data_IF_634616148617
#
_entry.id   IF_634616148617
#
_cell.length_a   1.000
_cell.length_b   1.000
_cell.length_c   1.000
_cell.angle_alpha   90.00
_cell.angle_beta   90.00
_cell.angle_gamma   90.00
#
_symmetry.space_group_name_H-M   'P 1'
#
loop_
_entity.id
_entity.type
_entity.pdbx_description
1 polymer ?
#
# COMPACT_ATOMS: atom_id res chain seq x y z
N UNK A 1 5.69 -23.16 38.15
CA UNK A 1 6.13 -22.09 37.79
C UNK A 1 6.51 -22.03 36.76
N UNK A 2 6.08 -22.14 35.27
CA UNK A 2 6.73 -21.99 33.92
C UNK A 2 5.68 -21.71 32.51
N UNK A 3 5.06 -20.45 33.07
CA UNK A 3 4.36 -19.75 32.09
C UNK A 3 3.99 -20.20 30.75
N UNK A 4 2.02 -19.88 30.57
CA UNK A 4 1.62 -20.06 29.71
C UNK A 4 1.97 -18.95 28.38
N UNK A 5 2.79 -19.33 27.57
CA UNK A 5 3.24 -18.81 26.31
C UNK A 5 1.69 -18.12 25.48
N UNK A 6 1.44 -17.16 26.13
CA UNK A 6 0.15 -16.19 26.05
C UNK A 6 0.84 -15.73 24.37
N UNK A 7 -0.41 -15.77 23.43
CA UNK A 7 -0.63 -14.86 22.16
C UNK A 7 -0.40 -15.63 20.90
N UNK A 8 -0.71 -16.46 20.43
CA UNK A 8 -0.49 -16.55 18.71
C UNK A 8 -0.45 -14.92 18.11
N UNK A 9 0.64 -14.01 18.33
CA UNK A 9 0.58 -12.97 17.94
C UNK A 9 1.23 -13.39 16.55
N UNK A 10 0.39 -12.98 15.38
CA UNK A 10 0.81 -13.10 13.94
C UNK A 10 2.18 -13.86 13.09
N UNK A 11 2.31 -14.86 12.89
CA UNK A 11 3.32 -16.00 12.62
C UNK A 11 4.82 -14.94 12.14
N UNK A 12 5.66 -14.14 12.81
CA UNK A 12 6.47 -13.30 12.70
C UNK A 12 6.96 -13.75 10.46
N UNK A 13 6.79 -15.42 10.65
CA UNK A 13 7.24 -15.87 8.99
C UNK A 13 6.57 -15.04 8.01
N UNK A 14 5.52 -14.53 8.65
CA UNK A 14 4.33 -14.03 7.09
C UNK A 14 4.66 -12.57 6.86
N UNK A 15 5.43 -11.93 8.09
CA UNK A 15 5.42 -10.68 8.44
C UNK A 15 7.27 -10.50 7.42
N UNK A 16 7.80 -10.96 7.67
CA UNK A 16 8.98 -11.14 6.94
C UNK A 16 9.25 -11.33 5.72
N UNK A 17 7.95 -12.44 5.13
CA UNK A 17 8.10 -12.75 3.51
C UNK A 17 7.20 -11.68 2.97
N UNK A 18 6.15 -10.70 3.52
CA UNK A 18 6.13 -9.45 3.07
C UNK A 18 7.11 -8.28 3.02
N UNK A 19 7.95 -8.12 4.46
CA UNK A 19 8.75 -7.27 4.40
C UNK A 19 9.81 -7.38 2.98
N UNK A 20 10.41 -8.95 2.72
CA UNK A 20 11.12 -9.09 1.45
C UNK A 20 10.41 -8.62 0.12
N UNK A 21 8.88 -8.98 0.22
CA UNK A 21 8.40 -8.73 -0.97
C UNK A 21 8.14 -7.11 -1.55
N UNK A 22 7.86 -6.05 -0.14
CA UNK A 22 7.91 -5.03 0.01
C UNK A 22 9.71 -4.39 -0.46
N UNK A 23 10.31 -4.54 -0.54
CA UNK A 23 11.89 -5.11 -0.71
C UNK A 23 12.70 -4.75 -2.14
N UNK A 24 11.79 -5.83 -2.76
CA UNK A 24 11.71 -6.29 -4.21
C UNK A 24 10.99 -4.96 -4.92
N UNK A 25 9.71 -4.85 -3.97
CA UNK A 25 9.01 -3.71 -4.80
C UNK A 25 9.45 -2.41 -4.76
N UNK A 26 10.65 -2.13 -3.69
CA UNK A 26 11.23 -0.42 -3.93
C UNK A 26 12.03 -0.55 -4.37
N UNK A 27 13.04 -1.80 -4.97
CA UNK A 27 14.16 -1.83 -5.80
C UNK A 27 13.28 -2.17 -7.20
N UNK A 28 12.71 -2.29 -7.79
CA UNK A 28 12.01 -2.62 -9.25
C UNK A 28 11.35 -1.00 -9.24
N UNK A 29 10.88 0.16 -7.93
CA UNK A 29 10.56 1.53 -8.62
C UNK A 29 11.69 2.18 -8.70
N UNK A 30 13.64 1.71 -7.81
CA UNK A 30 14.57 2.26 -8.58
C UNK A 30 14.69 2.05 -9.93
N UNK A 31 14.64 0.76 -10.13
CA UNK A 31 14.49 1.11 -11.57
C UNK A 31 14.00 1.17 -12.80
N UNK A 32 12.23 1.24 -12.37
CA UNK A 32 11.42 2.03 -12.95
C UNK A 32 12.07 3.56 -13.15
N UNK A 33 12.59 3.89 -12.26
CA UNK A 33 12.96 5.45 -11.90
C UNK A 33 14.61 5.79 -13.04
N UNK A 34 15.04 4.74 -12.90
CA UNK A 34 16.69 4.94 -14.04
C UNK A 34 16.18 4.17 -15.18
N UNK A 35 15.52 3.55 -15.68
CA UNK A 35 14.98 3.34 -17.35
C UNK A 35 14.49 4.42 -17.73
N UNK A 36 14.80 5.03 -19.23
CA UNK A 36 14.22 5.81 -19.68
C UNK A 36 13.24 5.54 -20.48
N UNK A 37 11.78 5.44 -19.85
CA UNK A 37 10.63 4.87 -19.83
C UNK A 37 9.50 6.04 -20.23
N UNK A 38 10.22 7.43 -20.72
CA UNK A 38 9.53 8.55 -21.04
C UNK A 38 8.43 8.66 -20.77
N UNK A 39 6.71 9.17 -20.84
CA UNK A 39 5.62 9.15 -20.12
C UNK A 39 5.03 8.32 -19.79
N UNK A 40 5.76 6.61 -20.09
CA UNK A 40 5.35 5.79 -19.42
C UNK A 40 6.22 5.27 -17.95
N UNK A 41 6.56 6.26 -18.00
CA UNK A 41 7.46 6.47 -15.78
C UNK A 41 6.67 6.81 -14.87
N UNK A 42 5.96 7.86 -15.27
CA UNK A 42 4.89 7.70 -14.40
C UNK A 42 3.84 6.79 -14.27
N UNK A 43 3.24 6.46 -15.00
CA UNK A 43 2.35 5.16 -15.04
C UNK A 43 3.10 4.19 -14.37
N UNK A 44 4.12 3.73 -14.79
CA UNK A 44 4.83 2.25 -14.11
C UNK A 44 4.72 2.72 -12.62
N UNK A 45 5.57 3.77 -12.30
CA UNK A 45 5.70 4.07 -11.10
C UNK A 45 4.33 3.85 -10.41
N UNK A 46 3.45 5.17 -10.41
CA UNK A 46 1.63 4.64 -9.90
C UNK A 46 1.72 3.47 -9.87
N UNK A 47 1.55 2.65 -10.42
CA UNK A 47 1.60 1.39 -10.39
C UNK A 47 1.92 0.48 -9.46
N UNK A 48 3.49 0.58 -9.17
CA UNK A 48 4.12 -0.36 -8.37
C UNK A 48 3.88 0.56 -6.86
N UNK A 49 3.44 1.86 -6.93
CA UNK A 49 3.55 2.48 -5.38
C UNK A 49 1.94 1.95 -5.10
N UNK A 50 1.08 1.65 -6.16
CA UNK A 50 -0.25 1.38 -5.69
C UNK A 50 0.23 -0.51 -5.28
N UNK A 51 0.68 -0.72 -5.44
CA UNK A 51 0.81 -2.80 -5.19
C UNK A 51 1.51 -2.45 -4.10
N UNK A 52 2.28 -1.42 -3.77
CA UNK A 52 3.28 -2.05 -2.67
C UNK A 52 1.85 -1.05 -1.51
N UNK A 53 1.48 -0.02 -1.66
CA UNK A 53 0.28 0.45 -1.11
C UNK A 53 -0.33 -0.20 -0.39
N UNK A 54 -1.07 -1.26 -1.05
CA UNK A 54 -2.29 -2.10 -1.01
C UNK A 54 -1.70 -3.76 -0.24
N UNK A 55 -0.67 -4.09 -0.07
CA UNK A 55 0.36 -4.72 0.36
C UNK A 55 0.74 -4.23 1.40
N UNK A 56 1.03 -3.46 2.17
CA UNK A 56 1.33 -2.50 3.52
C UNK A 56 0.21 -2.47 4.17
N UNK A 57 -1.24 -2.28 3.28
CA UNK A 57 -2.40 -2.12 4.13
C UNK A 57 -3.03 -3.41 4.27
N UNK A 58 -2.49 -4.17 3.55
CA UNK A 58 -3.09 -6.12 3.07
C UNK A 58 -2.83 -6.81 5.01
N UNK A 59 -1.64 -6.42 4.90
CA UNK A 59 -0.75 -7.41 5.81
C UNK A 59 -0.17 -6.42 7.33
N UNK A 60 0.44 -5.48 7.22
CA UNK A 60 0.85 -4.45 8.01
C UNK A 60 -0.15 -3.39 9.46
N UNK A 61 -0.83 -3.46 8.12
CA UNK A 61 -2.40 -2.61 9.33
C UNK A 61 -3.46 -3.62 9.05
N UNK A 62 -3.14 -5.08 9.40
CA UNK A 62 -3.98 -6.32 9.93
C UNK A 62 -4.96 -6.41 9.38
N UNK A 63 -5.44 -5.62 8.40
CA UNK A 63 -6.67 -5.20 7.87
C UNK A 63 -7.34 -7.03 6.99
N UNK A 64 -6.87 -7.57 6.68
CA UNK A 64 -7.08 -9.10 6.20
C UNK A 64 -7.25 -9.71 7.58
N UNK A 65 -7.37 -9.47 8.72
CA UNK A 65 -7.62 -10.06 9.73
C UNK A 65 -8.91 -9.27 10.87
N UNK A 66 -8.97 -7.87 10.38
CA UNK A 66 -10.22 -6.93 11.04
C UNK A 66 -11.36 -6.89 10.38
N UNK A 67 -12.29 -6.92 11.07
CA UNK A 67 -13.74 -6.96 10.72
C UNK A 67 -13.81 -6.40 9.32
N UNK A 68 -14.91 -6.06 8.59
CA UNK A 68 -14.75 -5.66 7.06
C UNK A 68 -15.69 -3.88 7.50
N UNK A 69 -15.83 -3.80 8.66
CA UNK A 69 -15.58 -2.40 8.46
C UNK A 69 -14.82 -1.68 8.12
N UNK A 70 -13.49 -1.69 9.06
CA UNK A 70 -12.38 -1.40 8.74
C UNK A 70 -12.26 -1.02 7.08
N UNK A 71 -12.04 -2.17 6.40
CA UNK A 71 -12.11 -2.06 4.84
C UNK A 71 -12.67 -1.17 4.22
N UNK A 72 -14.28 -1.25 4.34
CA UNK A 72 -15.20 -0.14 4.05
C UNK A 72 -14.78 1.17 4.37
N UNK A 73 -14.35 1.42 5.84
CA UNK A 73 -14.06 3.12 6.18
C UNK A 73 -12.58 3.05 5.38
N UNK A 74 -11.70 2.16 4.92
CA UNK A 74 -10.36 2.55 4.13
C UNK A 74 -11.21 3.00 2.25
N UNK A 75 -11.90 2.30 1.97
CA UNK A 75 -12.32 2.88 1.00
C UNK A 75 -13.20 3.72 1.05
N UNK A 76 -13.84 4.28 1.84
CA UNK A 76 -14.49 5.51 2.06
C UNK A 76 -13.36 6.79 2.25
N UNK A 77 -12.88 6.52 2.94
CA UNK A 77 -11.42 7.72 3.02
C UNK A 77 -10.74 7.60 1.58
N UNK A 78 -9.99 6.58 0.61
CA UNK A 78 -9.45 6.56 -0.16
C UNK A 78 -10.55 7.46 -1.50
N UNK A 79 -11.61 7.11 -1.24
CA UNK A 79 -13.16 7.58 -2.17
C UNK A 79 -12.72 9.05 -2.52
N UNK A 80 -13.00 10.06 -0.62
CA UNK A 80 -13.06 11.04 -0.59
C UNK A 80 -12.13 11.77 -0.77
N UNK A 81 -10.19 10.95 -0.53
CA UNK A 81 -9.43 11.41 -0.73
C UNK A 81 -9.30 11.56 -2.08
N UNK A 82 -9.19 10.68 -3.13
CA UNK A 82 -9.17 11.03 -4.40
C UNK A 82 -10.03 11.74 -4.94
N UNK A 83 -11.52 11.81 -4.68
CA UNK A 83 -12.40 13.19 -4.97
C UNK A 83 -11.87 14.43 -4.92
N UNK A 84 -11.10 14.76 -3.19
CA UNK A 84 -10.52 15.93 -3.47
C UNK A 84 -9.06 16.70 -4.25
N UNK A 85 -8.23 15.38 -4.46
CA UNK A 85 -7.19 14.88 -5.31
C UNK A 85 -7.80 15.78 -6.70
N UNK A 86 -8.65 14.86 -7.41
CA UNK A 86 -9.28 15.38 -8.96
C UNK A 86 -9.64 16.25 -8.65
N UNK A 87 -10.65 17.22 -7.39
CA UNK A 87 -11.15 18.16 -8.04
C UNK A 87 -10.40 19.36 -7.92
N UNK A 88 -9.24 19.38 -6.59
CA UNK A 88 -7.81 20.17 -6.91
C UNK A 88 -7.37 20.05 -8.45
N UNK A 89 -7.02 19.15 -9.14
CA UNK A 89 -6.27 19.01 -10.27
C UNK A 89 -7.32 19.70 -11.28
N UNK A 90 -8.54 19.41 -10.96
CA UNK A 90 -9.48 20.29 -12.24
C UNK A 90 -9.60 21.76 -12.04
N UNK A 91 -10.12 22.02 -11.12
CA UNK A 91 -9.63 23.05 -10.47
C UNK A 91 -8.24 24.19 -10.82
N UNK A 92 -7.56 24.03 -10.48
CA UNK A 92 -5.59 24.28 -11.15
C UNK A 92 -6.03 24.20 -12.93
N UNK A 93 -6.30 22.70 -13.36
CA UNK A 93 -6.33 22.76 -14.57
C UNK A 93 -7.33 23.82 -15.16
N UNK A 94 -8.58 24.40 -14.66
CA UNK A 94 -9.46 24.94 -15.57
C UNK A 94 -9.58 26.80 -15.43
N UNK A 95 -8.06 26.84 -13.88
CA UNK A 95 -7.91 28.40 -13.13
C UNK A 95 -6.85 29.02 -14.74
#
# INVERSE_FOLDING_TARGET
MTEEHAEHILSYGKLTTVWVALLVLTAATIMVTRVELGVWKVWAALAIASVKSGLVIAFFMHMKYEPRLFRIILFVALFTLAGFIGGTFFDVLYR
#
